data_IF_008521891387
#
_entry.id   IF_008521891387
#
_cell.length_a   1.000
_cell.length_b   1.000
_cell.length_c   1.000
_cell.angle_alpha   90.00
_cell.angle_beta   90.00
_cell.angle_gamma   90.00
#
_symmetry.space_group_name_H-M   'P 1'
#
loop_
_entity.id
_entity.type
_entity.pdbx_description
1 polymer ?
#
# COMPACT_ATOMS: atom_id res chain seq x y z
N UNK A 1 -2.82 13.61 -17.83
CA UNK A 1 -2.85 13.31 -16.20
C UNK A 1 -1.56 12.62 -16.09
N UNK A 2 -0.90 13.06 -15.36
CA UNK A 2 0.22 12.14 -14.67
C UNK A 2 -0.02 11.15 -13.44
N UNK A 3 -0.53 9.80 -13.46
CA UNK A 3 -0.82 9.48 -12.24
C UNK A 3 0.29 7.98 -11.91
N UNK A 4 1.08 8.24 -10.73
CA UNK A 4 2.17 7.65 -10.27
C UNK A 4 1.51 6.44 -9.14
N UNK A 5 1.61 5.15 -9.68
CA UNK A 5 1.71 3.98 -8.69
C UNK A 5 2.73 3.89 -7.81
N UNK A 6 2.21 4.19 -6.71
CA UNK A 6 3.18 3.10 -5.49
C UNK A 6 3.13 1.98 -4.95
N UNK A 7 4.21 0.86 -4.95
CA UNK A 7 3.93 0.34 -4.44
C UNK A 7 4.78 -0.34 -2.80
N UNK A 8 3.82 -0.46 -1.66
CA UNK A 8 5.13 -0.67 -0.70
C UNK A 8 5.22 -1.57 0.11
N UNK A 9 6.24 -2.37 -0.05
CA UNK A 9 6.78 -3.96 0.22
C UNK A 9 8.07 -4.23 1.15
N UNK A 10 8.15 -4.15 2.31
CA UNK A 10 9.34 -4.26 3.10
C UNK A 10 9.66 -5.89 3.43
N UNK A 11 10.59 -6.43 3.73
CA UNK A 11 11.06 -7.49 4.28
C UNK A 11 10.63 -8.04 5.17
N UNK A 12 10.22 -7.41 6.42
CA UNK A 12 10.20 -8.00 7.62
C UNK A 12 8.70 -8.18 8.07
N UNK A 13 7.90 -9.30 7.64
CA UNK A 13 6.43 -9.41 7.77
C UNK A 13 6.58 -10.51 8.69
N UNK A 14 5.98 -9.57 9.95
CA UNK A 14 5.72 -10.63 11.12
C UNK A 14 5.30 -11.96 11.45
N UNK A 15 3.57 -11.56 10.98
CA UNK A 15 2.43 -12.63 10.89
C UNK A 15 3.17 -13.51 9.49
N UNK A 16 3.49 -13.16 8.51
CA UNK A 16 3.42 -14.44 7.48
C UNK A 16 5.28 -13.99 6.95
N UNK A 17 6.48 -14.67 7.09
CA UNK A 17 7.55 -14.27 6.75
C UNK A 17 7.57 -14.58 5.36
N UNK A 18 8.44 -13.07 4.83
CA UNK A 18 8.72 -12.84 3.49
C UNK A 18 7.47 -13.05 2.63
N UNK A 19 6.52 -12.91 3.20
CA UNK A 19 5.14 -12.60 2.43
C UNK A 19 5.04 -11.98 1.12
N UNK A 20 5.17 -10.85 1.01
CA UNK A 20 5.47 -10.33 -0.41
C UNK A 20 5.89 -11.06 -1.66
N UNK A 21 6.82 -12.01 -0.99
CA UNK A 21 7.71 -13.09 -2.33
C UNK A 21 6.90 -14.52 -2.13
N UNK A 22 5.91 -14.78 -0.86
CA UNK A 22 5.38 -15.93 -1.26
C UNK A 22 4.80 -15.87 -2.50
N UNK A 23 4.74 -17.27 -2.59
CA UNK A 23 4.10 -17.30 -4.10
C UNK A 23 2.08 -17.77 -3.61
N UNK A 24 1.55 -17.15 -4.64
CA UNK A 24 0.03 -17.46 -4.53
C UNK A 24 -0.17 -17.59 -6.10
N UNK A 25 -0.82 -18.85 -5.90
CA UNK A 25 -1.52 -19.04 -7.65
C UNK A 25 0.03 -19.06 -8.45
N UNK A 26 0.37 -19.60 -8.16
CA UNK A 26 1.72 -19.58 -8.67
C UNK A 26 2.94 -18.45 -9.18
N UNK A 27 2.47 -17.23 -8.29
CA UNK A 27 3.08 -16.21 -8.56
C UNK A 27 3.98 -15.58 -7.21
N UNK A 28 4.67 -14.34 -7.04
CA UNK A 28 4.74 -14.20 -6.22
C UNK A 28 3.81 -13.32 -5.76
N UNK A 29 3.15 -12.69 -4.18
CA UNK A 29 2.24 -12.22 -3.89
C UNK A 29 2.01 -10.71 -4.93
N UNK A 30 3.86 -9.82 -4.83
CA UNK A 30 3.52 -8.33 -5.22
C UNK A 30 3.40 -8.17 -6.59
N UNK A 31 3.39 -9.59 -7.47
CA UNK A 31 3.74 -9.75 -8.86
C UNK A 31 1.96 -9.30 -8.96
N UNK A 32 1.44 -10.19 -8.40
CA UNK A 32 -0.68 -9.72 -8.41
C UNK A 32 -0.80 -8.14 -8.49
N UNK A 33 -0.20 -7.69 -7.55
CA UNK A 33 -0.23 -5.95 -7.19
C UNK A 33 0.56 -5.24 -8.79
N UNK A 34 1.67 -5.59 -9.29
CA UNK A 34 1.72 -5.33 -10.10
C UNK A 34 1.25 -5.54 -11.57
N UNK A 35 0.65 -6.78 -11.78
CA UNK A 35 -0.21 -6.89 -12.71
C UNK A 35 -1.00 -6.31 -13.15
N UNK A 36 -1.74 -6.11 -11.96
CA UNK A 36 -3.16 -5.37 -11.49
C UNK A 36 -2.81 -3.98 -11.89
N UNK A 37 -1.75 -3.19 -11.49
CA UNK A 37 -1.43 -1.78 -11.96
C UNK A 37 -1.35 -1.98 -13.23
N UNK A 38 -0.34 -2.35 -14.38
CA UNK A 38 -0.03 -2.60 -15.57
C UNK A 38 -1.56 -3.09 -16.31
N UNK A 39 -2.48 -3.55 -15.58
CA UNK A 39 -3.60 -3.59 -16.34
C UNK A 39 -4.87 -2.86 -16.94
N UNK A 40 -4.44 -1.81 -15.32
CA UNK A 40 -5.37 -0.87 -15.16
C UNK A 40 -5.11 0.30 -16.31
N UNK A 41 -3.63 0.43 -16.61
CA UNK A 41 -3.80 1.47 -17.68
C UNK A 41 -4.04 3.02 -17.02
N UNK A 42 -4.16 3.30 -16.14
CA UNK A 42 -4.59 4.61 -15.41
C UNK A 42 -2.81 5.33 -15.16
N UNK A 43 -2.27 4.53 -14.78
CA UNK A 43 -1.24 4.74 -14.31
C UNK A 43 -0.17 5.39 -15.31
N UNK A 44 0.52 6.89 -15.35
CA UNK A 44 1.62 6.80 -16.44
C UNK A 44 3.28 6.10 -16.30
N UNK A 45 3.35 6.24 -14.69
CA UNK A 45 4.19 5.48 -13.98
C UNK A 45 4.50 4.50 -12.62
N UNK A 46 4.75 3.22 -12.76
CA UNK A 46 4.66 2.16 -11.53
C UNK A 46 5.75 2.18 -10.73
N UNK A 47 5.96 2.85 -9.44
CA UNK A 47 7.59 2.31 -9.00
C UNK A 47 6.95 1.43 -7.61
N UNK A 48 8.33 0.46 -7.12
CA UNK A 48 8.45 -0.02 -6.01
C UNK A 48 8.91 -0.07 -5.22
N UNK A 49 8.68 0.59 -4.11
CA UNK A 49 9.40 0.50 -3.22
C UNK A 49 9.66 -0.36 -1.77
N UNK A 50 10.87 -1.13 -2.02
CA UNK A 50 11.51 -2.02 -0.67
C UNK A 50 12.67 -1.65 0.05
N UNK A 51 13.02 -2.35 0.76
CA UNK A 51 14.11 -2.37 1.72
C UNK A 51 14.93 -3.85 1.26
N UNK A 52 14.14 -4.98 0.32
CA UNK A 52 14.60 -6.08 0.24
C UNK A 52 14.88 -6.35 -1.63
N UNK A 53 16.27 -6.61 -1.77
CA UNK A 53 17.12 -6.96 -3.14
C UNK A 53 16.10 -7.84 -3.88
N UNK A 54 15.16 -9.04 -3.14
CA UNK A 54 14.39 -9.78 -4.15
C UNK A 54 13.19 -9.43 -4.56
N UNK A 55 12.59 -8.64 -3.82
CA UNK A 55 11.30 -7.80 -4.12
C UNK A 55 11.49 -6.63 -5.11
N UNK A 56 12.50 -6.06 -5.48
CA UNK A 56 13.34 -4.91 -6.46
C UNK A 56 13.20 -6.07 -7.50
N UNK A 57 14.40 -6.98 -7.33
CA UNK A 57 14.45 -7.33 -8.88
C UNK A 57 12.84 -7.93 -9.54
N UNK A 58 11.70 -8.55 -9.04
CA UNK A 58 10.99 -9.01 -9.38
C UNK A 58 10.04 -7.85 -9.98
N UNK A 59 10.34 -6.51 -9.26
CA UNK A 59 9.80 -5.50 -9.83
C UNK A 59 10.36 -5.25 -11.09
N UNK A 60 11.70 -5.11 -11.43
CA UNK A 60 12.42 -4.76 -12.77
C UNK A 60 12.21 -6.04 -13.74
N UNK A 61 12.14 -6.90 -13.59
CA UNK A 61 11.90 -7.88 -14.32
C UNK A 61 9.96 -8.19 -14.69
N UNK A 62 9.40 -7.27 -13.94
CA UNK A 62 8.08 -6.50 -14.71
C UNK A 62 7.88 -5.44 -15.43
N UNK A 63 9.65 -4.74 -15.13
CA UNK A 63 9.46 -4.02 -16.11
C UNK A 63 8.63 -2.54 -15.50
N UNK A 64 8.55 -2.27 -14.33
CA UNK A 64 8.33 -1.65 -13.60
C UNK A 64 9.73 -1.11 -12.76
N UNK A 65 9.35 0.46 -12.14
CA UNK A 65 10.28 1.16 -11.37
C UNK A 65 11.03 0.80 -10.52
N UNK A 66 12.42 0.71 -9.48
CA UNK A 66 12.48 0.12 -8.20
C UNK A 66 13.62 1.70 -7.71
N UNK A 67 12.81 2.00 -6.41
CA UNK A 67 13.51 2.58 -5.68
C UNK A 67 13.69 1.36 -3.93
N UNK A 68 14.98 1.31 -3.86
CA UNK A 68 15.56 1.36 -2.73
C UNK A 68 15.26 1.85 -1.44
N UNK A 69 14.29 1.46 -0.31
CA UNK A 69 13.95 2.05 0.88
C UNK A 69 15.05 2.03 1.80
N UNK A 70 15.28 3.20 2.39
CA UNK A 70 16.13 3.02 3.64
C UNK A 70 15.78 2.23 5.03
N UNK A 71 16.27 1.96 5.47
CA UNK A 71 16.69 0.87 6.88
C UNK A 71 15.59 2.02 7.87
N UNK A 72 15.31 3.20 7.91
CA UNK A 72 14.65 4.06 8.98
C UNK A 72 13.16 4.10 8.39
N UNK A 73 12.85 4.10 6.71
CA UNK A 73 11.66 3.71 6.74
C UNK A 73 10.90 2.10 6.63
N UNK A 74 11.70 1.73 6.82
CA UNK A 74 11.49 -0.14 7.06
C UNK A 74 11.30 -0.52 8.28
N UNK A 75 11.06 0.51 8.98
CA UNK A 75 10.81 -0.23 10.76
C UNK A 75 9.73 0.07 11.01
N UNK A 76 8.80 -0.75 11.74
CA UNK A 76 7.09 -1.27 12.03
C UNK A 76 6.60 0.10 12.60
N UNK A 77 7.35 0.42 12.94
CA UNK A 77 6.74 1.92 14.01
C UNK A 77 6.62 2.98 12.46
N UNK A 78 7.07 3.40 11.47
CA UNK A 78 7.15 3.94 10.33
C UNK A 78 5.08 4.12 9.52
N UNK A 79 4.81 4.93 9.56
CA UNK A 79 3.48 5.76 8.58
C UNK A 79 3.52 4.82 7.38
N UNK A 80 2.51 4.14 6.99
CA UNK A 80 2.60 4.23 5.62
C UNK A 80 2.25 5.02 4.89
N UNK A 81 1.71 5.94 5.23
CA UNK A 81 2.09 7.04 4.62
C UNK A 81 2.78 8.07 4.20
N UNK A 82 3.86 8.21 5.39
CA UNK A 82 5.80 8.77 5.34
C UNK A 82 6.59 7.93 3.85
N UNK A 83 6.22 6.49 4.18
CA UNK A 83 6.86 5.76 3.03
C UNK A 83 6.54 5.55 1.58
N UNK A 84 4.82 6.13 1.80
CA UNK A 84 4.40 6.51 0.14
C UNK A 84 4.81 8.14 -0.13
N UNK A 85 4.64 9.07 0.70
CA UNK A 85 5.69 10.34 0.37
C UNK A 85 7.11 10.37 0.08
N UNK A 86 7.64 9.45 0.75
CA UNK A 86 9.41 9.21 0.32
C UNK A 86 9.34 8.66 -1.33
N UNK A 87 8.75 7.85 -1.56
CA UNK A 87 8.18 6.87 -2.52
C UNK A 87 8.02 8.29 -4.02
N UNK A 88 7.42 9.35 -3.61
CA UNK A 88 6.48 9.60 -4.35
C UNK A 88 7.47 11.31 -4.93
N UNK A 89 8.14 11.44 -3.84
CA UNK A 89 9.23 12.53 -3.92
C UNK A 89 10.37 12.46 -4.84
N UNK A 90 11.10 10.91 -4.48
CA UNK A 90 12.16 10.01 -5.28
C UNK A 90 11.74 9.81 -6.52
N UNK A 91 10.29 9.58 -6.52
CA UNK A 91 10.06 8.83 -8.57
C UNK A 91 10.09 10.02 -8.89
N UNK A 92 9.77 11.31 -8.24
CA UNK A 92 9.83 13.00 -9.16
C UNK A 92 10.69 13.21 -9.66
N UNK A 93 11.85 12.40 -8.84
CA UNK A 93 13.14 13.62 -8.80
C UNK A 93 14.19 12.75 -10.12
N UNK A 94 13.87 10.93 -9.64
CA UNK A 94 14.23 10.10 -10.38
C UNK A 94 14.17 10.38 -12.31
N UNK A 95 12.48 10.68 -12.16
CA UNK A 95 12.06 10.08 -13.79
C UNK A 95 11.90 11.78 -14.01
N UNK A 96 12.03 13.07 -13.78
CA UNK A 96 12.24 14.52 -14.33
C UNK A 96 10.55 14.59 -14.28
N UNK A 97 9.71 14.13 -13.52
CA UNK A 97 8.58 14.55 -14.21
C UNK A 97 7.30 14.46 -12.81
N UNK A 98 6.81 15.94 -12.74
CA UNK A 98 5.74 16.18 -11.90
C UNK A 98 4.17 15.09 -12.09
N UNK A 99 3.92 14.52 -10.70
CA UNK A 99 2.66 13.92 -10.83
C UNK A 99 1.72 14.33 -10.03
N UNK A 100 0.43 14.51 -10.48
CA UNK A 100 -1.28 15.07 -10.36
C UNK A 100 -1.54 14.29 -9.31
N UNK A 101 -1.38 12.58 -9.59
CA UNK A 101 -2.03 12.10 -8.39
C UNK A 101 -1.07 10.81 -8.34
N UNK A 102 -1.06 10.31 -6.92
CA UNK A 102 -0.29 9.47 -6.08
C UNK A 102 -1.36 8.18 -5.81
N UNK A 103 -1.36 7.20 -6.37
CA UNK A 103 -2.38 5.99 -6.24
C UNK A 103 -1.08 4.85 -6.04
N UNK A 104 -1.71 4.80 -3.88
CA UNK A 104 -0.84 3.36 -3.40
C UNK A 104 -1.36 2.13 -3.79
N UNK A 105 -1.03 1.16 -4.04
CA UNK A 105 -1.89 0.01 -4.04
C UNK A 105 -1.08 -1.43 -3.12
N UNK A 106 -2.04 -1.51 -2.30
CA UNK A 106 -1.75 -2.36 -1.03
C UNK A 106 -1.21 -3.95 -1.96
N UNK A 107 -0.11 -5.16 -1.36
CA UNK A 107 0.27 -5.84 -1.29
C UNK A 107 -0.96 -7.19 -1.09
N UNK A 108 -1.55 -6.73 -0.29
CA UNK A 108 -1.90 -7.47 0.39
C UNK A 108 -3.26 -7.88 -0.12
N UNK A 109 -3.73 -7.20 -0.64
CA UNK A 109 -4.86 -7.07 -1.35
C UNK A 109 -4.84 -7.93 -2.94
N UNK A 110 -4.25 -9.21 -3.41
CA UNK A 110 -4.39 -9.74 -4.07
C UNK A 110 -5.50 -9.89 -4.77
N UNK A 111 -6.58 -9.89 -4.34
CA UNK A 111 -8.12 -10.20 -4.90
C UNK A 111 -8.52 -8.86 -5.35
N UNK A 112 -8.04 -7.90 -5.36
CA UNK A 112 -8.38 -6.59 -6.31
C UNK A 112 -8.45 -6.74 -7.30
N UNK A 113 -9.95 -6.41 -7.89
CA UNK A 113 -10.04 -6.36 -9.43
C UNK A 113 -9.41 -5.11 -9.46
N UNK A 114 -9.32 -4.98 -11.49
CA UNK A 114 -8.69 -3.95 -11.94
C UNK A 114 -9.78 -2.70 -12.08
N UNK A 115 -11.48 -3.27 -12.02
CA UNK A 115 -12.51 -2.46 -11.93
C UNK A 115 -12.48 -1.83 -10.42
N UNK A 116 -11.73 -2.46 -9.68
CA UNK A 116 -11.79 -1.72 -7.89
C UNK A 116 -10.92 -0.06 -8.26
N UNK A 117 -9.87 -0.34 -9.20
CA UNK A 117 -8.40 0.66 -9.50
C UNK A 117 -9.71 1.59 -9.98
N UNK A 118 -10.19 0.93 -11.24
CA UNK A 118 -11.09 2.32 -12.02
C UNK A 118 -11.86 2.85 -11.09
N UNK A 119 -12.49 2.38 -10.42
CA UNK A 119 -13.80 2.97 -10.42
C UNK A 119 -13.88 3.95 -8.89
N UNK A 120 -12.69 3.28 -8.41
CA UNK A 120 -11.76 4.62 -6.90
C UNK A 120 -11.41 5.59 -7.47
N UNK A 121 -10.40 5.44 -8.65
CA UNK A 121 -10.29 6.83 -9.32
C UNK A 121 -11.56 7.42 -10.05
N UNK A 122 -12.23 6.92 -10.68
CA UNK A 122 -13.27 7.80 -11.39
C UNK A 122 -14.10 8.39 -10.22
N UNK A 123 -14.09 7.59 -8.46
CA UNK A 123 -14.64 8.64 -7.59
C UNK A 123 -14.08 9.65 -7.29
N UNK A 124 -12.68 9.80 -7.31
CA UNK A 124 -12.27 10.42 -7.26
C UNK A 124 -11.79 11.91 -7.68
N UNK A 125 -11.94 11.64 -8.85
CA UNK A 125 -11.84 12.26 -9.93
C UNK A 125 -12.85 13.10 -9.93
N UNK A 126 -14.42 12.47 -9.85
CA UNK A 126 -15.49 13.76 -9.65
C UNK A 126 -16.16 13.93 -8.59
N UNK A 127 -15.29 13.83 -7.79
CA UNK A 127 -15.75 14.59 -6.45
C UNK A 127 -14.70 15.90 -5.76
N UNK A 128 -14.66 16.37 -5.26
CA UNK A 128 -13.72 17.40 -4.21
C UNK A 128 -13.10 17.03 -3.45
N UNK A 129 -12.55 15.90 -3.56
CA UNK A 129 -11.78 14.97 -2.44
C UNK A 129 -10.19 15.11 -2.57
N UNK A 130 -9.78 15.82 -1.38
CA UNK A 130 -8.47 15.98 -1.29
C UNK A 130 -7.26 14.46 -1.32
N UNK A 131 -8.27 13.50 -0.74
CA UNK A 131 -8.18 11.89 -0.86
C UNK A 131 -9.00 11.38 -0.72
N UNK A 132 -8.92 9.61 -1.19
CA UNK A 132 -9.98 8.76 -0.94
C UNK A 132 -9.29 7.37 -0.23
N UNK A 133 -10.15 6.63 0.25
CA UNK A 133 -9.42 5.64 0.95
C UNK A 133 -10.06 4.16 0.49
N UNK A 134 -9.71 3.21 0.55
CA UNK A 134 -10.94 2.05 -0.06
C UNK A 134 -10.79 1.04 1.76
N UNK A 135 -11.87 0.85 1.96
CA UNK A 135 -11.79 0.29 3.05
C UNK A 135 -13.19 -0.90 3.55
N UNK A 136 -13.48 -2.00 4.65
CA UNK A 136 -14.68 -2.83 4.73
C UNK A 136 -15.15 -2.31 5.99
N UNK A 137 -16.60 -2.76 6.07
CA UNK A 137 -17.14 -3.07 7.12
C UNK A 137 -15.96 -3.80 8.22
N UNK A 138 -16.25 -3.43 9.21
CA UNK A 138 -15.17 -3.90 10.37
C UNK A 138 -15.95 -4.91 10.76
N UNK A 139 -15.59 -5.98 11.42
CA UNK A 139 -16.56 -7.17 11.84
C UNK A 139 -16.26 -6.63 13.72
N UNK A 140 -15.58 -5.96 13.85
CA UNK A 140 -15.21 -6.06 15.18
C UNK A 140 -15.06 -4.31 15.55
N UNK A 141 -16.01 -3.80 16.58
CA UNK A 141 -16.19 -2.16 17.07
C UNK A 141 -15.02 -1.62 18.13
N UNK A 142 -14.10 -0.87 17.71
CA UNK A 142 -13.38 -0.63 18.95
C UNK A 142 -13.91 -0.10 20.26
N UNK A 143 -15.49 0.76 20.49
CA UNK A 143 -16.22 0.82 21.70
C UNK A 143 -17.27 -0.26 22.11
N UNK A 144 -17.05 -0.98 21.59
CA UNK A 144 -17.91 -2.49 21.71
C UNK A 144 -17.25 -3.83 21.86
N UNK A 145 -16.21 -4.35 21.00
CA UNK A 145 -15.65 -5.63 21.28
C UNK A 145 -14.85 -5.81 20.96
N UNK A 146 -13.69 -4.77 21.12
CA UNK A 146 -12.40 -4.50 20.91
C UNK A 146 -11.92 -4.59 22.32
N UNK A 147 -11.27 -5.55 22.81
CA UNK A 147 -10.42 -5.91 24.27
C UNK A 147 -9.33 -5.39 24.03
N UNK A 148 -8.35 -4.33 24.57
CA UNK A 148 -6.63 -4.57 24.95
C UNK A 148 -6.58 -5.38 26.61
N UNK A 149 -6.15 -5.90 27.02
CA UNK A 149 -4.68 -5.88 28.00
C UNK A 149 -3.91 -4.96 28.48
N UNK A 150 -4.57 -3.96 29.18
CA UNK A 150 -3.50 -2.85 29.90
C UNK A 150 -3.09 -3.25 31.66
N UNK A 151 -1.83 -2.84 31.45
CA UNK A 151 -1.41 -3.60 33.14
C UNK A 151 -2.76 -4.52 33.74
N UNK A 152 -2.41 -5.63 33.17
CA UNK A 152 -3.14 -7.21 33.66
C UNK A 152 -4.97 -7.19 33.54
N UNK A 153 -5.18 -5.64 32.93
CA UNK A 153 -6.61 -5.60 33.32
C UNK A 153 -6.99 -5.34 31.91
N UNK A 154 -8.07 -6.14 32.00
CA UNK A 154 -9.33 -6.43 30.22
C UNK A 154 -9.84 -4.99 30.37
N UNK A 155 -9.67 -3.96 28.92
CA UNK A 155 -10.79 -2.99 28.81
C UNK A 155 -10.97 -3.02 27.12
N UNK A 156 -11.85 -2.32 27.38
CA UNK A 156 -12.57 -2.08 25.97
C UNK A 156 -11.94 -1.24 25.52
N UNK A 157 -11.36 -1.17 24.14
CA UNK A 157 -10.41 -0.41 23.25
C UNK A 157 -10.19 1.13 23.17
N UNK A 158 -11.59 1.62 23.45
CA UNK A 158 -12.09 2.73 22.82
C UNK A 158 -13.13 2.75 23.75
N UNK A 159 -13.36 3.94 24.87
CA UNK A 159 -14.30 4.10 25.52
C UNK A 159 -15.31 5.67 25.05
N UNK A 160 -16.56 5.89 24.47
CA UNK A 160 -17.27 6.40 24.21
C UNK A 160 -17.71 7.74 25.78
N UNK A 161 -16.90 9.20 25.27
CA UNK A 161 -17.59 9.71 26.43
C UNK A 161 -18.93 10.18 26.33
N UNK A 162 -19.67 9.25 26.39
CA UNK A 162 -21.16 9.57 26.31
C UNK A 162 -21.53 9.41 28.30
N UNK A 163 -21.80 11.07 28.60
CA UNK A 163 -22.46 11.55 29.95
C UNK A 163 -23.91 10.62 29.27
#
# INVERSE_FOLDING_TARGET
MNNLCTICARSGSKGVPNKNIKKIAGKPLIQHTIEQAKKSKIFSDIIVSSDCKKILKIAEKLGVHTLKRTNQLSKDFVGKVDVIRDAAIKAQKMLDKKFDNVIDLDVTSPLRQVSDIHNSFKKFQNGNYQNLITGCVARKNPYFNMIEIKKNVLSISKRTNKK
#
